data_IF_109702667700
#
_entry.id   IF_109702667700
#
_cell.length_a   1.000
_cell.length_b   1.000
_cell.length_c   1.000
_cell.angle_alpha   90.00
_cell.angle_beta   90.00
_cell.angle_gamma   90.00
#
_symmetry.space_group_name_H-M   'P 1'
#
loop_
_entity.id
_entity.type
_entity.pdbx_description
1 polymer ?
#
# COMPACT_ATOMS: atom_id res chain seq x y z
N UNK A 1 -0.08 22.14 3.59
CA UNK A 1 -0.14 21.20 2.40
C UNK A 1 -0.37 19.88 2.66
N UNK A 2 -1.18 19.46 2.18
CA UNK A 2 -1.74 18.01 2.90
C UNK A 2 -1.48 17.14 2.13
N UNK A 3 -0.13 16.15 2.40
CA UNK A 3 0.31 15.08 1.51
C UNK A 3 -0.86 13.94 1.77
N UNK A 4 -1.63 13.62 1.14
CA UNK A 4 -2.44 12.35 1.04
C UNK A 4 -1.46 11.53 0.36
N UNK A 5 -0.39 11.65 -0.28
CA UNK A 5 0.47 10.68 -0.49
C UNK A 5 1.39 9.99 0.36
N UNK A 6 1.51 10.52 1.36
CA UNK A 6 2.46 10.00 2.60
C UNK A 6 2.00 8.47 3.28
N UNK A 7 1.16 8.11 3.27
CA UNK A 7 0.53 6.66 3.48
C UNK A 7 0.49 5.58 2.40
N UNK A 8 0.27 5.80 1.63
CA UNK A 8 0.58 4.90 0.02
C UNK A 8 2.03 4.66 -0.55
N UNK A 9 2.98 5.87 -0.68
CA UNK A 9 4.09 6.20 -1.05
C UNK A 9 5.19 5.49 0.28
N UNK A 10 4.50 5.64 1.53
CA UNK A 10 5.41 5.17 2.41
C UNK A 10 5.16 3.88 2.70
N UNK A 11 3.83 3.11 2.45
CA UNK A 11 3.59 1.98 2.43
C UNK A 11 4.41 0.92 1.47
N UNK A 12 4.51 1.43 0.18
CA UNK A 12 5.29 0.60 -0.48
C UNK A 12 7.13 1.12 -0.21
N UNK A 13 7.71 1.96 0.53
CA UNK A 13 8.96 1.89 0.31
C UNK A 13 9.34 1.19 1.66
N UNK A 14 7.79 1.04 2.68
CA UNK A 14 8.43 0.06 3.83
C UNK A 14 8.41 -1.06 3.23
N UNK A 15 7.56 -1.79 2.23
CA UNK A 15 7.85 -2.94 1.65
C UNK A 15 9.04 -3.29 1.23
N UNK A 16 9.40 -2.50 -0.02
CA UNK A 16 10.86 -2.42 -0.26
C UNK A 16 12.17 -2.86 0.42
N UNK A 17 12.07 -2.12 2.01
CA UNK A 17 12.81 -1.91 2.63
C UNK A 17 12.97 -3.37 3.33
N UNK A 18 11.93 -3.53 3.81
CA UNK A 18 11.48 -5.21 4.35
C UNK A 18 12.11 -6.34 3.19
N UNK A 19 11.63 -6.44 2.06
CA UNK A 19 12.61 -7.31 0.90
C UNK A 19 13.86 -6.87 1.05
N UNK A 20 14.41 -6.06 0.55
CA UNK A 20 15.86 -5.63 1.07
C UNK A 20 16.32 -6.45 2.31
N UNK A 21 15.85 -6.32 3.50
CA UNK A 21 16.47 -7.21 4.87
C UNK A 21 16.34 -8.34 4.42
N UNK A 22 14.90 -9.02 4.27
CA UNK A 22 14.75 -10.37 3.81
C UNK A 22 15.86 -11.25 2.76
N UNK A 23 16.11 -10.37 1.96
CA UNK A 23 17.42 -10.53 1.00
C UNK A 23 18.42 -10.87 1.45
N UNK A 24 18.87 -10.01 2.57
CA UNK A 24 20.17 -9.79 2.82
C UNK A 24 20.63 -11.39 4.10
N UNK A 25 19.49 -11.54 4.46
CA UNK A 25 19.33 -13.36 5.01
C UNK A 25 20.08 -12.49 6.41
N UNK A 26 20.50 -11.75 7.02
CA UNK A 26 21.13 -11.35 8.15
C UNK A 26 20.15 -11.49 9.51
N UNK A 27 18.59 -11.77 9.23
CA UNK A 27 17.91 -11.62 10.48
C UNK A 27 17.43 -13.06 11.01
N UNK A 28 17.12 -13.45 12.01
CA UNK A 28 16.61 -14.38 12.57
C UNK A 28 15.48 -14.99 12.25
N UNK A 29 15.13 -16.41 12.21
CA UNK A 29 13.70 -16.94 12.16
C UNK A 29 12.77 -16.01 12.67
N UNK A 30 12.40 -15.73 13.98
CA UNK A 30 11.31 -14.98 14.28
C UNK A 30 10.95 -13.38 13.70
N UNK A 31 12.24 -12.93 13.55
CA UNK A 31 12.22 -11.12 13.28
C UNK A 31 12.21 -11.63 11.89
N UNK A 32 12.08 -12.28 10.80
CA UNK A 32 11.72 -12.49 9.59
C UNK A 32 10.51 -13.27 9.50
N UNK A 33 9.63 -13.66 10.28
CA UNK A 33 8.27 -13.93 10.68
C UNK A 33 7.57 -12.41 10.90
N UNK A 34 7.97 -11.48 11.69
CA UNK A 34 7.57 -10.39 11.62
C UNK A 34 7.53 -9.48 10.79
N UNK A 35 8.59 -9.65 9.86
CA UNK A 35 8.66 -8.54 9.38
C UNK A 35 7.99 -9.12 7.86
N UNK A 36 7.94 -10.70 7.32
CA UNK A 36 6.55 -11.30 6.52
C UNK A 36 5.15 -10.67 6.95
N UNK A 37 4.92 -10.36 8.33
CA UNK A 37 3.36 -10.13 8.46
C UNK A 37 3.15 -8.89 8.36
N UNK A 38 4.13 -7.90 8.77
CA UNK A 38 4.11 -6.37 8.66
C UNK A 38 3.92 -6.31 7.07
N UNK A 39 4.73 -6.51 5.77
CA UNK A 39 4.73 -6.78 4.71
C UNK A 39 3.38 -7.18 4.15
N UNK A 40 2.93 -8.47 4.51
CA UNK A 40 1.43 -8.52 4.30
C UNK A 40 0.29 -7.16 4.85
N UNK A 41 0.22 -7.17 5.86
CA UNK A 41 -0.42 -5.73 6.09
C UNK A 41 -0.41 -4.81 5.61
N UNK A 42 0.92 -4.25 5.22
CA UNK A 42 1.26 -3.10 4.26
C UNK A 42 0.75 -2.74 2.96
N UNK A 43 1.10 -4.55 1.80
CA UNK A 43 0.19 -5.20 1.00
C UNK A 43 -1.34 -5.06 0.68
N UNK A 44 -1.71 -5.59 2.31
CA UNK A 44 -3.16 -5.39 2.18
C UNK A 44 -4.02 -3.58 2.07
N UNK A 45 -3.05 -3.14 2.84
CA UNK A 45 -3.45 -1.89 2.49
C UNK A 45 -3.27 -0.58 1.34
N UNK A 46 -2.29 -0.95 0.64
CA UNK A 46 -2.04 -0.29 -0.66
C UNK A 46 -2.95 -1.02 -1.00
N UNK A 47 -3.60 -2.22 -1.50
CA UNK A 47 -4.71 -2.68 -2.42
C UNK A 47 -6.14 -2.22 -1.93
N UNK A 48 -6.37 -2.02 -0.58
CA UNK A 48 -7.36 -1.31 -0.01
C UNK A 48 -7.63 0.63 -0.28
N UNK A 49 -6.43 0.86 -0.80
CA UNK A 49 -6.24 2.06 -1.33
C UNK A 49 -6.43 2.45 -2.87
N UNK A 50 -6.07 1.85 -3.72
CA UNK A 50 -5.97 1.87 -5.12
C UNK A 50 -7.69 1.12 -5.09
N UNK A 51 -7.85 0.29 -4.85
CA UNK A 51 -9.67 0.06 -5.22
C UNK A 51 -10.36 0.90 -4.42
N UNK A 52 -9.82 1.67 -3.44
CA UNK A 52 -11.00 3.00 -3.14
C UNK A 52 -10.88 4.30 -3.93
N UNK A 53 -9.56 4.54 -4.18
CA UNK A 53 -9.40 5.40 -5.83
C UNK A 53 -9.95 4.88 -7.04
N UNK A 54 -9.98 3.72 -7.24
CA UNK A 54 -10.54 3.00 -8.37
C UNK A 54 -12.67 4.26 -8.57
N UNK A 55 -12.98 3.22 -7.36
CA UNK A 55 -14.00 3.37 -6.81
C UNK A 55 -14.44 5.11 -7.00
N UNK A 56 -14.02 5.87 -6.86
CA UNK A 56 -13.90 7.46 -6.41
C UNK A 56 -13.92 7.82 -8.01
N UNK A 57 -13.23 7.27 -8.71
CA UNK A 57 -12.83 7.74 -10.15
C UNK A 57 -14.00 7.10 -10.71
N UNK A 58 -14.59 6.18 -10.65
CA UNK A 58 -15.60 5.46 -11.20
C UNK A 58 -17.24 6.27 -11.32
N UNK A 59 -17.38 6.40 -9.87
CA UNK A 59 -18.55 7.01 -9.52
C UNK A 59 -18.16 8.52 -9.61
N UNK A 60 -17.10 9.44 -9.84
CA UNK A 60 -17.31 10.36 -10.74
C UNK A 60 -17.36 11.04 -12.06
N UNK A 61 -17.03 10.01 -12.58
CA UNK A 61 -16.93 9.68 -14.09
C UNK A 61 -18.76 8.97 -14.25
N UNK A 62 -19.59 8.78 -13.64
CA UNK A 62 -21.06 8.23 -13.35
C UNK A 62 -21.59 9.51 -13.21
N UNK A 63 -21.54 10.32 -12.50
CA UNK A 63 -21.69 11.65 -12.19
C UNK A 63 -22.10 12.73 -12.88
N UNK A 64 -20.79 12.64 -13.47
CA UNK A 64 -20.60 13.34 -15.24
C UNK A 64 -21.39 13.35 -16.41
N UNK A 65 -21.46 11.93 -16.61
CA UNK A 65 -21.79 11.31 -17.49
C UNK A 65 -23.55 11.45 -17.03
N UNK A 66 -24.73 11.89 -16.43
CA UNK A 66 -25.85 11.86 -15.94
C UNK A 66 -26.39 13.67 -16.45
N UNK A 67 -25.09 14.14 -16.01
CA UNK A 67 -25.03 15.60 -16.13
C UNK A 67 -25.86 16.27 -17.90
N UNK A 68 -25.40 15.30 -18.46
CA UNK A 68 -25.83 15.85 -19.88
C UNK A 68 -27.36 15.68 -20.76
#
# INVERSE_FOLDING_TARGET
MENKASGYDEGIKRIEEIVAILESGEKGMDELSELVKEAAMLVKNCKLKLRSTESEIAKALEDNAEEN
#
